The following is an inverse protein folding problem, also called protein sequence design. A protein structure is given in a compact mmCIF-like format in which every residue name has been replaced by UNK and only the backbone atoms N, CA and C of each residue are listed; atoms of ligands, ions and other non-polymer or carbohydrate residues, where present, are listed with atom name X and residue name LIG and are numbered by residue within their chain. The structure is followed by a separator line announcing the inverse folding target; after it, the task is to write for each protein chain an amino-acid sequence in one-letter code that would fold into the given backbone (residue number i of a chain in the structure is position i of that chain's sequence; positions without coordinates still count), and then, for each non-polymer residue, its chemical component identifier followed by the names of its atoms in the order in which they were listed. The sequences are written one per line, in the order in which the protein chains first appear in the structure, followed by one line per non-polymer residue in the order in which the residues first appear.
data_IF_379870828015
#
_entry.id   IF_379870828015
#
_cell.length_a   1.000
_cell.length_b   1.000
_cell.length_c   1.000
_cell.angle_alpha   90.00
_cell.angle_beta   90.00
_cell.angle_gamma   90.00
#
_symmetry.space_group_name_H-M   'P 1'
#
loop_
_entity.id
_entity.type
_entity.pdbx_description
1 polymer ?
#
# COMPACT_ATOMS: atom_id res chain seq x y z
N UNK A 1 10.82 3.62 -23.60
CA UNK A 1 10.69 2.44 -23.77
C UNK A 1 10.21 2.02 -22.47
N UNK A 2 10.74 2.79 -21.23
CA UNK A 2 10.12 1.98 -19.84
C UNK A 2 9.13 3.01 -19.58
N UNK A 3 8.37 4.40 -19.64
CA UNK A 3 7.55 5.25 -19.78
C UNK A 3 5.99 4.37 -20.24
N UNK A 4 6.56 4.13 -21.78
CA UNK A 4 5.19 3.43 -22.45
C UNK A 4 4.45 2.14 -21.74
N UNK A 5 5.96 1.27 -21.66
CA UNK A 5 5.76 -0.12 -20.95
C UNK A 5 4.68 -0.04 -19.40
N UNK A 6 5.34 1.18 -18.94
CA UNK A 6 4.45 1.55 -17.28
C UNK A 6 3.55 1.68 -17.52
N UNK A 7 3.15 2.56 -18.39
CA UNK A 7 1.82 2.94 -18.54
C UNK A 7 0.68 2.47 -19.41
N UNK A 8 1.37 1.93 -20.58
CA UNK A 8 0.47 0.92 -20.75
C UNK A 8 0.20 -0.38 -19.67
N UNK A 9 0.84 -0.89 -18.85
CA UNK A 9 0.57 -1.83 -17.91
C UNK A 9 -0.94 -1.23 -17.36
N UNK A 10 -0.50 0.08 -16.46
CA UNK A 10 -1.16 1.00 -15.64
C UNK A 10 -2.27 1.17 -16.01
N UNK A 11 -2.80 1.33 -17.48
CA UNK A 11 -3.52 1.32 -17.85
C UNK A 11 -4.48 0.35 -18.07
N UNK A 12 -4.35 -0.55 -19.08
CA UNK A 12 -5.22 -2.21 -18.58
C UNK A 12 -5.48 -2.63 -17.27
N UNK A 13 -4.21 -2.89 -16.34
CA UNK A 13 -5.17 -3.08 -15.05
C UNK A 13 -5.83 -2.25 -14.42
N UNK A 14 -6.12 -0.48 -14.73
CA UNK A 14 -6.98 0.32 -14.12
C UNK A 14 -8.47 -0.18 -15.24
N UNK A 15 -8.62 0.08 -16.34
CA UNK A 15 -9.55 -0.73 -17.11
C UNK A 15 -10.15 -2.26 -16.39
N UNK A 16 -8.99 -3.13 -16.35
CA UNK A 16 -9.81 -4.13 -15.63
C UNK A 16 -10.51 -3.94 -14.47
N UNK A 17 -9.85 -2.52 -13.45
CA UNK A 17 -10.43 -2.99 -12.15
C UNK A 17 -11.87 -2.21 -11.90
N UNK A 18 -12.02 -1.22 -13.10
CA UNK A 18 -13.17 -0.12 -13.50
C UNK A 18 -14.05 -1.10 -13.90
N UNK A 19 -13.78 -2.07 -14.60
CA UNK A 19 -14.75 -3.07 -15.08
C UNK A 19 -15.09 -4.09 -13.85
N UNK A 20 -14.44 -3.90 -13.03
CA UNK A 20 -14.73 -4.71 -11.64
C UNK A 20 -15.53 -4.08 -10.97
N UNK A 21 -15.22 -2.64 -10.76
CA UNK A 21 -15.67 -1.88 -9.53
C UNK A 21 -17.17 -1.93 -10.77
N UNK A 22 -17.61 -1.42 -11.51
CA UNK A 22 -18.96 -1.03 -12.37
C UNK A 22 -19.34 -2.70 -11.89
N UNK A 23 -18.90 -3.58 -12.01
CA UNK A 23 -20.34 -5.08 -12.19
C UNK A 23 -20.08 -4.79 -10.68
N UNK A 24 -19.49 -4.56 -9.56
CA UNK A 24 -20.12 -4.68 -7.94
C UNK A 24 -20.58 -3.60 -7.89
N UNK A 25 -20.96 -2.46 -8.69
CA UNK A 25 -21.71 -1.24 -8.58
C UNK A 25 -23.34 -1.80 -8.88
N UNK A 26 -23.47 -2.49 -10.10
CA UNK A 26 -24.51 -2.63 -10.54
C UNK A 26 -25.26 -3.98 -9.76
N UNK A 27 -24.55 -4.82 -9.43
CA UNK A 27 -24.70 -6.25 -8.28
C UNK A 27 -25.26 -5.18 -7.26
N UNK A 28 -24.59 -4.52 -6.39
CA UNK A 28 -25.17 -3.87 -5.57
C UNK A 28 -26.08 -3.06 -5.51
N UNK A 29 -26.25 -2.04 -6.95
CA UNK A 29 -27.43 -1.59 -7.15
C UNK A 29 -29.00 -1.75 -7.38
N UNK A 30 -29.09 -3.68 -7.95
CA UNK A 30 -29.66 -4.38 -8.34
C UNK A 30 -30.53 -5.00 -6.96
N UNK A 31 -29.99 -4.43 -5.61
CA UNK A 31 -31.02 -4.60 -4.34
C UNK A 31 -32.02 -3.80 -4.28
N UNK A 32 -33.10 -3.91 -3.46
CA UNK A 32 -33.92 -2.82 -3.22
C UNK A 32 -33.33 -1.41 -2.73
N UNK A 33 -33.98 -0.53 -3.48
CA UNK A 33 -33.55 1.10 -3.13
C UNK A 33 -33.63 0.83 -1.28
N UNK A 34 -32.60 2.00 -0.53
CA UNK A 34 -32.97 2.34 0.62
C UNK A 34 -32.65 3.63 0.92
N UNK A 35 -34.40 4.11 0.80
CA UNK A 35 -34.25 5.78 1.14
C UNK A 35 -33.69 6.55 1.87
N UNK A 36 -33.28 5.52 2.75
CA UNK A 36 -33.03 6.43 4.35
C UNK A 36 -31.22 6.99 4.43
N UNK A 37 -30.97 6.32 3.25
CA UNK A 37 -28.90 6.23 3.06
C UNK A 37 -29.04 8.14 3.39
N UNK A 38 -29.39 8.77 3.00
CA UNK A 38 -29.36 10.07 3.17
C UNK A 38 -29.63 10.61 3.95
N UNK A 39 -30.43 10.43 4.85
CA UNK A 39 -31.09 10.52 6.39
C UNK A 39 -29.78 11.14 7.24
N UNK A 40 -29.77 12.32 7.92
CA UNK A 40 -28.54 12.57 8.97
C UNK A 40 -27.21 12.53 8.46
N UNK A 41 -27.01 13.20 7.04
CA UNK A 41 -25.75 13.00 6.77
C UNK A 41 -24.63 13.62 7.59
N UNK A 42 -24.76 14.35 8.44
CA UNK A 42 -23.42 14.70 9.36
C UNK A 42 -23.60 14.15 10.52
N UNK A 43 -24.58 13.46 10.85
CA UNK A 43 -24.14 12.26 11.99
C UNK A 43 -23.52 11.11 11.17
N UNK A 44 -24.02 10.85 10.20
CA UNK A 44 -23.38 9.35 9.27
C UNK A 44 -21.76 9.52 9.02
N UNK A 45 -21.30 10.88 8.64
CA UNK A 45 -20.07 11.55 7.98
C UNK A 45 -19.08 11.20 9.82
N UNK A 46 -19.75 12.36 10.58
CA UNK A 46 -18.96 11.93 11.70
C UNK A 46 -18.96 10.43 12.44
N UNK A 47 -19.52 9.58 12.12
CA UNK A 47 -19.64 8.08 12.55
C UNK A 47 -18.33 7.35 11.14
N UNK A 48 -18.65 7.67 10.39
CA UNK A 48 -17.34 7.16 9.31
C UNK A 48 -15.97 7.65 9.85
N UNK A 49 -16.15 8.84 9.84
CA UNK A 49 -14.20 9.20 10.45
C UNK A 49 -14.16 8.97 11.88
N UNK A 50 -15.09 8.79 12.73
CA UNK A 50 -14.70 8.19 13.94
C UNK A 50 -14.27 6.94 14.01
N UNK A 51 -15.25 6.24 13.33
CA UNK A 51 -15.53 4.17 13.84
C UNK A 51 -14.50 4.11 12.40
N UNK A 52 -14.82 4.71 11.26
CA UNK A 52 -13.83 4.16 10.11
C UNK A 52 -11.98 4.54 10.28
N UNK A 53 -12.29 6.00 9.98
CA UNK A 53 -10.71 6.86 10.00
C UNK A 53 -10.25 6.51 11.08
N UNK A 54 -10.74 6.66 12.35
CA UNK A 54 -9.97 6.59 13.25
C UNK A 54 -10.02 5.50 14.10
N UNK A 55 -10.37 4.25 13.40
CA UNK A 55 -10.31 2.48 13.81
C UNK A 55 -11.04 2.65 15.29
N UNK A 56 -12.27 3.46 15.86
CA UNK A 56 -12.67 3.57 17.32
C UNK A 56 -12.70 2.02 17.68
N UNK A 57 -13.65 1.42 17.17
CA UNK A 57 -14.01 0.05 17.44
C UNK A 57 -12.97 -0.94 16.99
N UNK A 58 -12.18 -0.98 16.48
CA UNK A 58 -10.76 -2.06 16.59
C UNK A 58 -9.77 -2.01 17.43
N UNK A 59 -9.80 -0.57 17.90
CA UNK A 59 -8.76 0.36 18.88
C UNK A 59 -8.67 -0.87 20.39
N UNK A 60 -10.16 -1.03 20.56
CA UNK A 60 -10.24 -1.63 21.85
C UNK A 60 -10.03 -3.05 21.94
N UNK A 61 -9.20 -3.89 20.92
CA UNK A 61 -8.47 -4.90 20.75
C UNK A 61 -7.14 -4.05 20.60
N UNK A 62 -6.30 -4.27 21.63
CA UNK A 62 -4.96 -3.51 21.71
C UNK A 62 -3.97 -3.77 20.52
N UNK A 63 -3.29 -5.25 20.36
CA UNK A 63 -2.78 -5.82 19.31
C UNK A 63 -3.65 -5.52 18.09
N UNK A 64 -4.59 -6.55 17.89
CA UNK A 64 -4.84 -6.55 16.29
C UNK A 64 -5.50 -5.18 15.94
N UNK A 65 -6.06 -4.65 16.61
CA UNK A 65 -6.35 -3.37 16.40
C UNK A 65 -5.84 -2.09 16.19
N UNK A 66 -4.46 -2.24 17.41
CA UNK A 66 -3.18 -1.47 16.34
C UNK A 66 -2.63 -1.58 15.13
N UNK A 67 -2.39 -3.21 14.99
CA UNK A 67 -1.79 -3.03 13.66
C UNK A 67 -2.49 -3.47 12.45
N UNK A 68 -4.58 -3.26 12.80
CA UNK A 68 -5.34 -2.57 12.03
C UNK A 68 -4.88 -1.19 11.62
N UNK A 69 -4.73 -0.41 12.38
CA UNK A 69 -4.26 0.99 12.43
C UNK A 69 -3.77 1.17 11.23
N UNK A 70 -2.26 0.87 11.96
CA UNK A 70 -1.28 1.22 10.79
C UNK A 70 -1.53 0.48 9.08
N UNK A 71 -2.12 -0.70 9.47
CA UNK A 71 -2.23 -1.29 8.10
C UNK A 71 -3.52 -0.05 6.91
N UNK A 72 -4.33 0.00 7.67
CA UNK A 72 -5.17 0.90 7.18
C UNK A 72 -4.67 2.42 6.94
N UNK A 73 -3.82 2.90 7.93
CA UNK A 73 -3.20 4.41 7.38
C UNK A 73 -1.98 4.50 6.63
N UNK A 74 -1.23 3.20 6.11
CA UNK A 74 -0.42 2.62 5.49
C UNK A 74 -0.97 2.78 4.16
N UNK A 75 -2.40 2.32 3.90
CA UNK A 75 -3.27 2.29 2.69
C UNK A 75 -3.06 3.91 1.86
N UNK A 76 -3.57 4.93 2.82
CA UNK A 76 -4.16 5.96 2.79
C UNK A 76 -2.61 6.96 2.71
N UNK A 77 -1.82 6.98 3.50
CA UNK A 77 -0.30 7.80 3.56
C UNK A 77 0.50 7.85 2.50
N UNK A 78 0.66 6.09 1.75
CA UNK A 78 1.15 5.05 0.61
C UNK A 78 0.88 5.51 -0.57
N UNK A 79 -0.45 6.23 -0.47
CA UNK A 79 -1.01 7.07 -1.75
C UNK A 79 0.19 8.10 -2.13
N UNK A 80 0.70 8.67 -1.49
CA UNK A 80 1.96 9.57 -2.14
C UNK A 80 3.01 9.49 -2.60
N UNK A 81 3.03 7.97 -2.11
CA UNK A 81 4.31 7.11 -2.56
C UNK A 81 4.04 6.82 -3.93
N UNK A 82 3.10 6.32 -4.36
CA UNK A 82 2.57 6.05 -5.85
C UNK A 82 2.59 7.20 -6.62
N UNK A 83 2.30 8.11 -5.96
CA UNK A 83 2.14 9.64 -6.93
C UNK A 83 3.63 9.84 -7.18
N UNK A 84 4.16 9.37 -6.12
CA UNK A 84 6.26 9.86 -6.34
C UNK A 84 6.91 8.88 -7.32
N UNK A 85 6.19 7.63 -7.48
CA UNK A 85 6.45 6.74 -8.16
C UNK A 85 6.34 6.77 -9.19
N UNK A 86 4.94 7.19 -9.77
CA UNK A 86 4.44 7.21 -10.97
C UNK A 86 5.03 8.70 -11.29
N UNK A 87 5.52 9.77 -10.68
CA UNK A 87 6.18 11.39 -11.24
C UNK A 87 7.26 10.81 -11.62
N UNK A 88 8.56 9.71 -10.66
CA UNK A 88 9.49 9.24 -11.16
C UNK A 88 9.33 8.53 -13.02
N UNK A 89 8.73 8.21 -13.52
CA UNK A 89 8.64 7.21 -14.93
C UNK A 89 8.36 8.27 -15.41
N UNK A 90 7.83 9.90 -14.96
CA UNK A 90 7.62 11.01 -16.55
C UNK A 90 8.84 11.19 -16.25
N UNK A 91 9.86 11.46 -15.59
CA UNK A 91 11.01 12.23 -15.41
C UNK A 91 12.09 11.80 -15.91
N UNK A 92 12.04 10.36 -15.87
CA UNK A 92 13.53 9.51 -16.58
C UNK A 92 13.19 9.85 -18.33
N UNK A 93 11.69 10.20 -18.80
CA UNK A 93 10.95 10.00 -20.06
C UNK A 93 11.08 11.27 -20.30
N UNK A 94 10.63 12.81 -19.87
CA UNK A 94 10.47 13.99 -19.98
C UNK A 94 10.74 15.49 -19.44
N UNK A 95 11.38 15.28 -18.30
CA UNK A 95 11.54 16.58 -17.48
C UNK A 95 13.49 16.88 -17.29
N UNK A 96 14.12 15.70 -16.94
CA UNK A 96 15.49 15.50 -16.58
C UNK A 96 15.90 16.40 -15.27
N UNK A 97 14.19 16.58 -14.39
CA UNK A 97 14.19 16.84 -13.25
C UNK A 97 13.45 15.72 -12.50
N UNK A 98 13.97 15.95 -10.91
CA UNK A 98 13.84 14.52 -9.75
C UNK A 98 12.58 15.43 -9.29
N UNK A 99 11.57 14.46 -9.86
CA UNK A 99 10.22 14.94 -9.06
C UNK A 99 9.41 14.48 -8.07
N UNK A 100 9.13 15.34 -7.32
CA UNK A 100 8.65 15.64 -6.11
C UNK A 100 6.71 16.31 -5.91
N UNK A 101 6.14 15.86 -5.46
CA UNK A 101 5.06 16.24 -5.02
C UNK A 101 5.25 17.85 -4.70
N UNK A 102 4.13 18.42 -5.71
CA UNK A 102 4.27 19.85 -5.54
C UNK A 102 3.77 20.59 -4.13
N UNK A 103 4.88 21.65 -3.65
CA UNK A 103 4.74 22.03 -2.63
C UNK A 103 4.81 21.14 -1.08
N UNK A 104 5.32 19.65 -0.69
CA UNK A 104 5.53 19.16 0.19
C UNK A 104 6.08 17.93 -0.20
N UNK A 105 6.69 17.70 -1.33
CA UNK A 105 7.58 16.45 -1.85
C UNK A 105 9.21 16.32 -1.70
N UNK A 106 9.09 17.57 -0.91
CA UNK A 106 10.71 17.54 -0.14
C UNK A 106 10.49 17.77 1.32
N UNK A 107 9.37 17.67 2.24
CA UNK A 107 9.09 17.55 3.47
C UNK A 107 10.03 16.58 4.05
N UNK A 108 10.69 16.88 5.24
CA UNK A 108 11.67 15.65 5.60
C UNK A 108 9.97 15.20 6.97
N UNK A 109 9.29 15.81 6.96
CA UNK A 109 8.14 15.26 7.64
C UNK A 109 6.87 14.21 6.98
N UNK A 110 7.23 14.45 5.67
CA UNK A 110 6.52 13.26 4.68
C UNK A 110 7.77 12.38 4.44
N UNK A 111 9.02 12.21 4.44
CA UNK A 111 9.62 11.03 4.21
C UNK A 111 9.88 10.29 5.17
N UNK A 112 9.59 11.04 6.80
CA UNK A 112 9.52 9.99 7.73
C UNK A 112 8.34 9.36 7.76
N UNK A 113 7.01 9.97 7.59
CA UNK A 113 5.64 9.65 7.71
C UNK A 113 5.76 8.11 7.03
N UNK A 114 6.12 8.55 6.17
CA UNK A 114 6.25 7.00 4.84
C UNK A 114 7.25 6.02 5.03
N UNK A 115 8.23 6.14 5.60
CA UNK A 115 8.87 5.86 5.89
C UNK A 115 8.17 5.05 7.39
N UNK A 116 8.23 6.11 8.18
CA UNK A 116 7.74 5.29 9.94
C UNK A 116 6.36 4.09 9.37
N UNK A 117 5.13 4.87 8.63
CA UNK A 117 4.28 3.90 9.05
C UNK A 117 4.35 2.67 7.37
N UNK A 118 5.36 2.73 6.54
CA UNK A 118 5.64 1.37 6.01
C UNK A 118 5.99 0.09 6.96
N UNK A 119 7.27 0.68 7.99
CA UNK A 119 7.93 0.00 8.86
C UNK A 119 7.17 -0.37 10.00
N UNK A 120 5.89 0.20 10.45
CA UNK A 120 5.18 -0.02 10.84
C UNK A 120 4.02 -1.43 10.85
N UNK A 121 3.84 -1.18 9.19
CA UNK A 121 2.99 -2.33 8.67
C UNK A 121 3.83 -3.53 8.55
N UNK A 122 5.37 -3.35 8.76
CA UNK A 122 6.01 -4.58 8.46
C UNK A 122 5.84 -5.22 9.71
N UNK A 123 5.92 -4.56 10.64
CA UNK A 123 5.42 -5.08 12.46
C UNK A 123 4.58 -5.50 12.71
N UNK A 124 3.11 -4.87 11.89
CA UNK A 124 2.05 -5.20 11.61
C UNK A 124 1.33 -6.92 11.26
N UNK A 125 2.33 -6.68 9.83
CA UNK A 125 2.26 -8.13 9.37
C UNK A 125 3.06 -9.27 10.38
N UNK A 126 4.27 -9.18 10.62
CA UNK A 126 4.59 -9.96 11.74
C UNK A 126 3.61 -10.19 12.99
N UNK A 127 2.57 -9.36 13.80
CA UNK A 127 1.91 -9.29 14.45
C UNK A 127 0.53 -10.71 13.77
N UNK A 128 0.23 -9.94 12.77
CA UNK A 128 -0.75 -10.91 12.07
C UNK A 128 -0.60 -12.43 11.47
N UNK A 129 0.94 -12.61 11.38
CA UNK A 129 1.38 -13.82 11.19
C UNK A 129 1.46 -14.72 12.45
N UNK A 130 2.36 -13.91 13.28
CA UNK A 130 1.94 -14.78 14.55
C UNK A 130 0.55 -14.96 15.37
N UNK A 131 -0.04 -14.03 15.24
CA UNK A 131 -1.63 -14.60 15.68
C UNK A 131 -2.26 -15.50 14.76
N UNK A 132 -2.18 -15.52 13.52
CA UNK A 132 -2.87 -16.52 12.82
C UNK A 132 -1.81 -17.95 13.27
N UNK A 133 -0.93 -18.39 13.17
CA UNK A 133 -0.18 -19.39 13.15
C UNK A 133 -0.51 -19.98 15.40
N UNK A 134 -0.90 -18.82 15.92
CA UNK A 134 -1.52 -19.17 16.75
C UNK A 134 -2.42 -19.82 17.33
N UNK A 135 -3.69 -18.82 16.48
CA UNK A 135 -4.57 -19.52 16.39
C UNK A 135 -5.33 -20.33 14.99
N UNK A 136 -4.07 -20.94 14.43
CA UNK A 136 -3.95 -21.81 13.45
C UNK A 136 -5.41 -22.87 13.67
N UNK A 137 -6.12 -23.15 12.91
CA UNK A 137 -7.45 -24.47 12.99
C UNK A 137 -6.99 -25.76 13.09
N UNK A 138 -5.75 -25.86 12.36
CA UNK A 138 -5.32 -27.35 12.69
C UNK A 138 -4.40 -27.32 13.54
N UNK A 139 -4.22 -26.55 14.52
CA UNK A 139 -3.15 -26.49 16.49
C UNK A 139 -4.71 -26.80 17.02
N UNK A 140 -5.62 -25.28 17.10
CA UNK A 140 -6.92 -25.06 18.14
C UNK A 140 -8.08 -25.70 17.66
N UNK A 141 -8.09 -26.49 16.61
CA UNK A 141 -9.59 -26.93 16.37
C UNK A 141 -10.65 -26.20 16.40
N UNK A 142 -11.90 -26.38 16.76
CA UNK A 142 -12.87 -25.87 17.43
C UNK A 142 -12.49 -24.81 18.07
N UNK A 143 -11.82 -24.48 19.11
CA UNK A 143 -10.97 -23.37 19.85
C UNK A 143 -11.10 -22.32 18.96
N UNK A 144 -10.44 -22.52 17.81
CA UNK A 144 -9.70 -21.51 16.72
C UNK A 144 -10.72 -20.32 16.40
N UNK A 145 -10.03 -19.08 16.65
CA UNK A 145 -10.85 -18.00 16.26
C UNK A 145 -11.57 -18.16 14.38
N UNK A 146 -10.45 -19.17 14.19
CA UNK A 146 -10.12 -19.12 12.36
C UNK A 146 -10.90 -20.36 12.10
N UNK A 147 -11.71 -21.04 12.94
CA UNK A 147 -12.14 -22.40 12.65
C UNK A 147 -13.26 -22.06 11.46
N UNK A 148 -13.29 -23.24 10.06
CA UNK A 148 -14.10 -23.44 9.17
C UNK A 148 -13.66 -22.31 8.35
N UNK A 149 -12.70 -21.70 8.61
CA UNK A 149 -12.02 -19.96 7.53
C UNK A 149 -11.20 -20.78 6.51
N UNK A 150 -11.30 -20.09 5.65
CA UNK A 150 -9.81 -20.01 4.52
C UNK A 150 -9.04 -19.56 4.48
N UNK A 151 -7.85 -19.78 5.33
CA UNK A 151 -7.09 -19.20 5.69
C UNK A 151 -6.22 -18.83 4.95
N UNK A 152 -5.71 -19.58 3.27
CA UNK A 152 -5.00 -19.52 2.34
C UNK A 152 -4.82 -17.98 1.94
N UNK A 153 -5.98 -17.56 1.36
CA UNK A 153 -5.84 -16.26 0.86
C UNK A 153 -5.67 -14.97 1.81
N UNK A 154 -5.87 -15.30 3.44
CA UNK A 154 -4.83 -14.40 4.17
C UNK A 154 -3.63 -14.48 4.00
N UNK A 155 -2.97 -15.51 4.18
CA UNK A 155 -1.62 -15.60 3.95
C UNK A 155 -1.22 -14.84 2.74
N UNK A 156 -1.80 -15.22 1.62
CA UNK A 156 -1.50 -14.56 0.38
C UNK A 156 -1.58 -13.17 0.29
N UNK A 157 -2.42 -12.40 1.06
CA UNK A 157 -2.99 -11.00 1.36
C UNK A 157 -1.68 -10.78 2.23
N UNK A 158 -1.38 -11.10 3.06
CA UNK A 158 -0.43 -10.85 4.03
C UNK A 158 1.10 -10.96 3.06
N UNK A 159 1.68 -11.70 2.11
CA UNK A 159 2.21 -12.13 1.40
C UNK A 159 2.44 -10.75 0.39
N UNK A 160 1.27 -10.22 -0.36
CA UNK A 160 1.10 -9.31 -0.76
C UNK A 160 1.37 -7.74 -0.22
N UNK A 161 0.71 -7.76 0.68
CA UNK A 161 1.36 -6.40 1.58
C UNK A 161 2.85 -6.41 1.98
N UNK A 162 2.89 -7.45 2.11
CA UNK A 162 4.97 -7.31 2.40
C UNK A 162 5.79 -7.21 0.81
N UNK A 163 5.09 -7.81 0.19
CA UNK A 163 5.59 -7.12 -1.66
C UNK A 163 5.42 -5.53 -1.95
N UNK A 164 4.36 -5.29 -1.54
CA UNK A 164 4.47 -3.41 -1.55
C UNK A 164 5.44 -2.86 -0.94
N UNK A 165 5.58 -3.51 0.37
CA UNK A 165 6.52 -3.20 1.58
C UNK A 165 7.80 -2.81 1.18
N UNK A 166 8.19 -4.05 0.93
CA UNK A 166 9.49 -4.17 0.66
C UNK A 166 10.08 -3.65 -0.38
N UNK A 167 9.51 -3.89 -1.90
CA UNK A 167 9.45 -3.40 -3.25
C UNK A 167 9.95 -1.93 -2.86
N UNK A 168 8.48 -1.18 -2.22
CA UNK A 168 9.21 0.53 -1.81
C UNK A 168 10.30 1.09 -1.28
N UNK A 169 10.67 -0.01 -0.50
CA UNK A 169 12.02 0.02 0.44
C UNK A 169 13.29 0.45 -0.68
N UNK A 170 13.13 -0.73 -1.67
CA UNK A 170 14.37 -1.36 -2.44
C UNK A 170 14.44 -0.10 -3.74
N UNK A 171 13.48 -0.03 -4.06
CA UNK A 171 12.98 1.17 -5.00
C UNK A 171 13.37 2.74 -4.33
N UNK A 172 12.87 3.03 -3.19
CA UNK A 172 13.03 4.51 -2.53
C UNK A 172 14.72 4.30 -2.25
N UNK A 173 15.54 3.13 -1.56
CA UNK A 173 16.68 3.00 -1.35
C UNK A 173 17.38 3.29 -2.76
N UNK A 174 17.33 3.07 -3.51
CA UNK A 174 18.16 2.70 -5.03
C UNK A 174 18.19 4.34 -5.61
N UNK A 175 17.12 4.97 -5.42
CA UNK A 175 16.39 6.10 -5.38
C UNK A 175 17.51 7.07 -4.74
N UNK A 176 17.40 6.96 -3.39
CA UNK A 176 18.28 7.39 -2.32
C UNK A 176 20.00 7.36 -2.92
N UNK A 177 20.77 6.50 -3.13
CA UNK A 177 21.46 6.04 -3.74
C UNK A 177 22.35 6.58 -4.44
N UNK A 178 21.28 7.02 -5.09
CA UNK A 178 21.72 7.96 -6.65
C UNK A 178 21.15 9.11 -6.62
N UNK A 179 21.11 9.80 -5.96
CA UNK A 179 20.43 10.81 -5.12
C UNK A 179 19.28 11.71 -5.78
N UNK A 180 17.83 10.87 -6.30
CA UNK A 180 17.03 10.67 -6.73
C UNK A 180 15.71 11.38 -6.26
N UNK A 181 16.31 10.51 -4.76
CA UNK A 181 15.11 10.94 -3.53
C UNK A 181 14.81 11.79 -3.29
N UNK A 182 13.27 12.62 -3.11
CA UNK A 182 13.25 14.15 -2.84
C UNK A 182 13.54 14.45 -1.61
N UNK A 183 13.68 13.57 -1.05
CA UNK A 183 14.24 13.82 0.30
C UNK A 183 15.84 13.70 1.05
N UNK A 184 16.24 15.68 1.10
CA UNK A 184 17.34 14.98 2.17
C UNK A 184 17.18 14.46 3.30
N UNK A 185 16.32 14.55 4.16
CA UNK A 185 16.30 14.26 5.34
C UNK A 185 14.79 13.81 5.93
N UNK A 186 14.29 12.97 6.97
CA UNK A 186 13.06 12.21 7.32
C UNK A 186 13.07 11.12 6.71
N UNK A 187 12.67 10.69 5.54
CA UNK A 187 13.46 8.91 4.84
C UNK A 187 14.47 8.29 5.60
N UNK A 188 14.46 8.28 6.71
CA UNK A 188 15.14 7.57 7.40
C UNK A 188 15.87 5.94 7.04
N UNK A 189 14.55 5.35 6.84
CA UNK A 189 14.37 3.75 6.44
C UNK A 189 15.26 3.94 5.01
N UNK A 190 14.49 4.39 3.98
CA UNK A 190 14.86 5.03 2.84
C UNK A 190 16.37 4.89 2.69
N UNK A 191 16.69 6.02 3.17
CA UNK A 191 18.37 6.64 3.42
C UNK A 191 18.85 5.71 3.77
N UNK A 192 18.80 4.84 4.93
CA UNK A 192 19.19 3.99 5.59
C UNK A 192 19.89 2.65 4.52
N UNK A 193 18.58 2.16 3.58
CA UNK A 193 18.36 1.18 2.87
C UNK A 193 19.85 1.37 1.46
N UNK A 194 19.72 2.96 1.50
CA UNK A 194 20.58 3.33 0.33
C UNK A 194 21.91 3.50 0.36
N UNK A 195 21.90 3.57 2.00
CA UNK A 195 23.98 3.18 2.02
C UNK A 195 23.95 1.54 1.95
N UNK A 196 23.19 0.98 2.22
CA UNK A 196 23.77 -0.66 0.93
C UNK A 196 24.08 -1.00 -0.24
N UNK A 197 23.73 0.57 -0.87
CA UNK A 197 24.21 0.81 -2.46
C UNK A 197 25.23 1.49 -2.52
N UNK A 198 25.71 1.87 -1.73
CA UNK A 198 26.55 3.33 -1.96
C UNK A 198 27.85 3.26 -2.34
N UNK A 199 28.28 1.87 -3.17
CA UNK A 199 29.48 1.22 -3.77
C UNK A 199 29.14 0.79 -4.99
N UNK A 200 27.62 0.51 -5.38
CA UNK A 200 26.94 0.42 -6.65
C UNK A 200 27.42 1.10 -7.84
N UNK A 201 28.11 0.69 -8.54
CA UNK A 201 28.72 1.34 -9.54
C UNK A 201 26.83 2.60 -10.70
N UNK A 202 27.32 3.66 -11.27
CA UNK A 202 26.15 4.12 -11.66
C UNK A 202 24.64 3.77 -12.52
N UNK A 203 25.73 2.88 -13.54
CA UNK A 203 24.96 2.43 -14.03
C UNK A 203 24.16 0.61 -13.89
N UNK A 204 24.81 0.29 -12.68
CA UNK A 204 23.88 -0.54 -12.18
C UNK A 204 22.73 -0.02 -11.33
N UNK A 205 23.71 0.65 -10.32
CA UNK A 205 22.03 2.00 -9.84
C UNK A 205 20.76 1.95 -10.61
N UNK A 206 21.46 2.85 -11.83
CA UNK A 206 20.25 3.26 -13.17
C UNK A 206 19.38 1.90 -13.55
N UNK A 207 19.74 0.48 -13.46
CA UNK A 207 18.91 -0.55 -13.94
C UNK A 207 18.57 -1.06 -12.40
N UNK A 208 18.67 -0.74 -11.61
CA UNK A 208 17.91 -1.76 -10.13
C UNK A 208 17.19 -0.46 -9.87
N UNK A 209 17.46 0.94 -9.86
CA UNK A 209 16.19 2.04 -9.59
C UNK A 209 14.83 1.97 -10.75
N UNK A 210 14.92 1.60 -11.76
CA UNK A 210 14.10 1.32 -12.96
C UNK A 210 13.38 -0.22 -12.74
N UNK A 211 14.09 -1.54 -12.30
CA UNK A 211 13.15 -2.69 -12.04
C UNK A 211 12.65 -2.53 -10.67
N UNK A 212 13.18 -1.42 -9.40
CA UNK A 212 12.38 -1.49 -8.51
C UNK A 212 11.52 -1.15 -8.53
N UNK A 213 11.58 0.56 -9.53
CA UNK A 213 10.10 1.01 -9.65
C UNK A 213 9.09 0.84 -10.08
N UNK A 214 9.23 -0.68 -11.52
CA UNK A 214 8.10 -1.43 -12.37
C UNK A 214 7.92 -2.23 -11.25
N UNK A 215 8.86 -2.98 -10.44
CA UNK A 215 8.17 -4.15 -9.79
C UNK A 215 7.47 -3.74 -8.60
N UNK A 216 7.63 -1.98 -7.77
CA UNK A 216 6.73 -1.60 -6.88
C UNK A 216 5.51 -0.99 -7.38
N UNK A 217 5.26 -0.42 -8.55
CA UNK A 217 4.20 -0.24 -9.27
C UNK A 217 3.22 -1.23 -9.88
N UNK A 218 4.06 -2.38 -10.40
CA UNK A 218 3.67 -3.34 -10.82
C UNK A 218 2.99 -4.26 -9.61
N UNK A 219 3.65 -5.01 -8.29
CA UNK A 219 3.16 -5.37 -7.21
C UNK A 219 1.77 -4.79 -6.73
N UNK A 220 1.77 -3.18 -6.87
CA UNK A 220 0.54 -2.42 -6.26
C UNK A 220 -0.78 -3.05 -7.28
N UNK A 221 -0.63 -2.48 -8.34
CA UNK A 221 -1.55 -2.97 -9.60
C UNK A 221 -1.78 -4.28 -9.32
N UNK A 222 -0.68 -5.30 -9.32
CA UNK A 222 -1.38 -6.98 -9.21
C UNK A 222 -2.32 -6.58 -7.81
N UNK A 223 -1.76 -6.17 -6.33
CA UNK A 223 -2.89 -6.32 -5.42
C UNK A 223 -4.24 -5.62 -5.56
N UNK A 224 -4.35 -4.57 -6.15
CA UNK A 224 -5.61 -3.97 -6.23
C UNK A 224 -6.26 -4.63 -7.51
N UNK A 225 -5.81 -5.28 -7.86
CA UNK A 225 -6.92 -6.87 -8.95
C UNK A 225 -7.30 -7.68 -7.74
N UNK A 226 -6.24 -8.00 -6.82
CA UNK A 226 -6.72 -9.23 -5.95
C UNK A 226 -7.54 -8.84 -5.21
N UNK A 227 -7.05 -7.52 -4.47
CA UNK A 227 -8.31 -7.04 -3.06
C UNK A 227 -9.41 -7.01 -3.98
N UNK A 228 -10.01 -6.52 -5.11
CA UNK A 228 -11.20 -5.98 -6.11
C UNK A 228 -11.80 -7.31 -6.08
N UNK A 229 -11.70 -8.65 -6.40
CA UNK A 229 -11.53 -10.10 -6.36
C UNK A 229 -11.42 -10.72 -5.59
N UNK A 230 -11.39 -10.41 -4.44
CA UNK A 230 -11.37 -11.45 -3.14
C UNK A 230 -12.28 -10.73 -1.97
N UNK A 231 -12.67 -11.04 -0.41
CA UNK A 231 -13.29 -10.55 0.51
C UNK A 231 -12.30 -9.71 1.28
N UNK A 232 -11.27 -9.14 0.45
CA UNK A 232 -10.89 -7.66 1.26
C UNK A 232 -10.93 -6.64 0.70
N UNK A 233 -11.58 -6.40 0.11
CA UNK A 233 -12.78 -5.34 -0.57
C UNK A 233 -12.69 -4.38 0.53
N UNK A 234 -12.95 -4.55 1.85
CA UNK A 234 -13.14 -3.33 2.50
C UNK A 234 -12.33 -2.39 2.73
#
# INVERSE_FOLDING_TARGET
MRLGIGLALTVLVLAAAARRAWQLYRLISSGQPAHDRTDQLGARLRTQLVEVFGQRKLLKWSVPGLAHLFTFWAFVLLLSVYLEAYGALFDEALFDQHYAIPLIGHWPAIGFLQDFIALAVLISLGVFAVIRVRQAPGRRQRDSRFYGSHTGPAWFILFMIFNVVWTLFFFRGVASARGNLPYHSGAFASIGVGKLFAHVNPSALALLEGIGLFLHIGVMLAFLIIVLYSKHLH
#
